data_IF_507734432321
#
_entry.id   IF_507734432321
#
_cell.length_a   1.000
_cell.length_b   1.000
_cell.length_c   1.000
_cell.angle_alpha   90.00
_cell.angle_beta   90.00
_cell.angle_gamma   90.00
#
_symmetry.space_group_name_H-M   'P 1'
#
loop_
_entity.id
_entity.type
_entity.pdbx_description
1 polymer ?
#
# COMPACT_ATOMS: atom_id res chain seq x y z
N UNK A 1 -17.17 -10.21 -6.24
CA UNK A 1 -16.90 -9.27 -6.03
C UNK A 1 -16.42 -8.31 -7.35
N UNK A 2 -16.40 -7.03 -7.38
CA UNK A 2 -15.75 -6.31 -8.45
C UNK A 2 -15.00 -5.05 -7.79
N UNK A 3 -13.51 -5.23 -8.01
CA UNK A 3 -12.72 -4.46 -7.54
C UNK A 3 -12.69 -3.23 -8.41
N UNK A 4 -13.67 -2.72 -9.43
CA UNK A 4 -13.75 -1.36 -10.07
C UNK A 4 -13.84 -0.23 -9.19
N UNK A 5 -14.22 -0.49 -8.00
CA UNK A 5 -14.01 0.67 -7.10
C UNK A 5 -13.05 0.90 -6.04
N UNK A 6 -11.96 -0.04 -5.94
CA UNK A 6 -10.50 -0.22 -4.95
C UNK A 6 -9.70 1.05 -5.83
N UNK A 7 -9.65 1.55 -6.72
CA UNK A 7 -9.07 2.81 -7.15
C UNK A 7 -9.20 4.43 -6.32
N UNK A 8 -10.88 4.29 -6.49
CA UNK A 8 -11.89 5.25 -5.94
C UNK A 8 -11.62 5.65 -4.25
N UNK A 9 -12.05 4.35 -3.40
CA UNK A 9 -12.15 4.33 -2.62
C UNK A 9 -10.37 4.75 -1.76
N UNK A 10 -9.10 4.00 -2.55
CA UNK A 10 -8.19 4.47 -1.82
C UNK A 10 -8.05 6.06 -2.29
N UNK A 11 -8.03 6.58 -3.29
CA UNK A 11 -8.24 7.80 -3.46
C UNK A 11 -8.74 8.60 -2.21
N UNK A 12 -9.67 8.47 -2.21
CA UNK A 12 -10.81 8.85 -1.63
C UNK A 12 -10.66 8.78 0.09
N UNK A 13 -9.89 7.94 0.87
CA UNK A 13 -9.28 7.45 1.71
C UNK A 13 -7.89 8.47 1.87
N UNK A 14 -7.22 8.57 0.67
CA UNK A 14 -5.47 9.03 0.74
C UNK A 14 -6.22 10.75 0.66
N UNK A 15 -6.87 11.13 0.04
CA UNK A 15 -7.36 12.75 0.33
C UNK A 15 -8.12 12.83 1.36
N UNK A 16 -8.44 12.29 2.73
CA UNK A 16 -8.68 12.70 3.51
C UNK A 16 -7.71 12.55 4.66
N UNK A 17 -6.97 11.58 4.41
CA UNK A 17 -5.90 11.24 5.18
C UNK A 17 -4.83 11.38 4.61
N UNK A 18 -3.87 12.41 4.26
CA UNK A 18 -2.86 12.50 3.40
C UNK A 18 -1.31 12.11 3.80
N UNK A 19 -1.61 12.00 5.24
CA UNK A 19 -0.55 11.51 6.23
C UNK A 19 -0.71 10.02 6.63
N UNK A 20 -1.41 9.60 6.30
CA UNK A 20 -1.81 8.15 6.98
C UNK A 20 -1.17 7.22 5.60
N UNK A 21 -0.57 5.70 5.96
CA UNK A 21 -0.03 5.01 4.99
C UNK A 21 -1.22 4.45 4.76
N UNK A 22 -1.47 3.79 3.60
CA UNK A 22 -2.62 3.31 2.79
C UNK A 22 -1.71 1.74 2.60
N UNK A 23 -2.54 0.48 2.92
CA UNK A 23 -1.77 -0.78 2.83
C UNK A 23 -3.11 -1.33 2.09
N UNK A 24 -3.01 -1.57 0.54
CA UNK A 24 -4.22 -2.58 0.11
C UNK A 24 -4.07 -4.25 0.07
N UNK A 25 -5.02 -4.71 0.58
CA UNK A 25 -4.61 -6.53 0.34
C UNK A 25 -5.68 -6.78 -0.34
N UNK A 26 -4.72 -7.33 -1.41
CA UNK A 26 -5.26 -7.93 -3.15
C UNK A 26 -5.68 -9.43 -2.96
N UNK A 27 -5.94 -9.79 -3.69
CA UNK A 27 -6.37 -11.63 -3.93
C UNK A 27 -5.13 -11.94 -5.62
N UNK A 28 -4.98 -13.16 -4.86
CA UNK A 28 -3.68 -13.51 -6.35
C UNK A 28 -4.49 -15.06 -6.84
N UNK A 29 -5.28 -14.63 -7.50
CA UNK A 29 -6.25 -15.43 -8.97
C UNK A 29 -4.66 -16.12 -9.80
N UNK A 30 -3.91 -16.89 -9.80
CA UNK A 30 -2.99 -17.09 -10.09
C UNK A 30 -3.73 -18.19 -11.61
N UNK A 31 -5.15 -18.81 -11.32
CA UNK A 31 -5.76 -19.37 -12.33
C UNK A 31 -6.11 -18.68 -13.31
N UNK A 32 -6.84 -17.48 -12.95
CA UNK A 32 -7.12 -16.35 -13.82
C UNK A 32 -5.70 -15.63 -14.61
N UNK A 33 -4.80 -15.57 -14.13
CA UNK A 33 -3.44 -15.01 -14.60
C UNK A 33 -2.68 -16.48 -15.60
N UNK A 34 -3.17 -17.74 -15.54
CA UNK A 34 -2.37 -18.53 -15.96
C UNK A 34 -3.80 -19.10 -17.71
N UNK A 35 -5.22 -19.22 -16.95
CA UNK A 35 -5.93 -19.33 -18.02
C UNK A 35 -5.92 -18.02 -19.27
N UNK A 36 -5.97 -16.51 -18.52
CA UNK A 36 -7.04 -15.23 -19.20
C UNK A 36 -5.35 -14.34 -19.32
N UNK A 37 -3.96 -14.75 -18.82
CA UNK A 37 -3.27 -13.97 -18.71
C UNK A 37 -2.93 -12.22 -18.19
N UNK A 38 -3.95 -12.57 -17.06
CA UNK A 38 -4.33 -11.23 -16.48
C UNK A 38 -5.12 -12.04 -14.95
N UNK A 39 -4.95 -11.38 -13.55
CA UNK A 39 -4.87 -11.26 -12.60
C UNK A 39 -5.87 -9.75 -12.35
N UNK A 40 -7.02 -9.51 -12.60
CA UNK A 40 -7.98 -8.48 -12.45
C UNK A 40 -7.73 -7.77 -10.89
N UNK A 41 -7.70 -9.24 -9.86
CA UNK A 41 -7.65 -9.00 -8.33
C UNK A 41 -6.09 -7.89 -7.73
N UNK A 42 -5.31 -8.95 -8.53
CA UNK A 42 -3.60 -8.02 -8.44
C UNK A 42 -3.68 -7.29 -8.86
N UNK A 43 -4.05 -6.83 -10.23
CA UNK A 43 -4.04 -5.55 -10.83
C UNK A 43 -4.80 -4.34 -10.27
N UNK A 44 -5.71 -5.02 -10.13
CA UNK A 44 -6.11 -3.45 -9.43
C UNK A 44 -5.96 -3.06 -7.87
N UNK A 45 -5.23 -4.10 -7.36
CA UNK A 45 -4.65 -3.71 -5.89
C UNK A 45 -3.72 -3.06 -6.36
N UNK A 46 -2.88 -3.36 -7.01
CA UNK A 46 -1.43 -2.60 -7.88
C UNK A 46 -1.35 -1.14 -7.84
N UNK A 47 -2.50 -1.49 -9.10
CA UNK A 47 -3.14 0.19 -9.63
C UNK A 47 -3.68 0.92 -8.32
N UNK A 48 -4.17 0.46 -7.29
CA UNK A 48 -4.93 1.39 -6.10
C UNK A 48 -3.91 1.64 -5.40
N UNK A 49 -2.84 1.05 -4.82
CA UNK A 49 -1.72 1.10 -4.28
C UNK A 49 -0.61 2.37 -4.82
N UNK A 50 -0.71 2.23 -6.07
CA UNK A 50 0.16 3.27 -6.49
C UNK A 50 -0.54 4.65 -6.70
N UNK A 51 -1.62 4.95 -6.87
CA UNK A 51 -2.52 5.77 -6.70
C UNK A 51 -2.37 6.64 -5.85
N UNK A 52 -2.35 6.21 -4.50
CA UNK A 52 -2.09 7.23 -2.99
C UNK A 52 -0.68 6.76 -2.46
N UNK A 53 0.35 5.90 -2.82
CA UNK A 53 1.54 6.31 -2.73
C UNK A 53 2.04 4.93 -1.72
N UNK A 54 0.77 4.03 -1.62
CA UNK A 54 0.37 2.83 -0.55
C UNK A 54 1.54 1.75 -0.92
N UNK A 55 1.08 0.59 -0.19
CA UNK A 55 1.33 -0.90 -0.58
C UNK A 55 0.96 -1.73 -0.88
N UNK A 56 0.72 -2.80 -1.78
CA UNK A 56 -0.41 -3.91 -2.18
C UNK A 56 0.02 -4.93 -1.56
N UNK A 57 -0.67 -5.66 -0.63
CA UNK A 57 -0.35 -7.18 -0.14
C UNK A 57 -1.31 -8.39 -0.86
N UNK A 58 -0.19 -9.29 -0.14
CA UNK A 58 -0.86 -10.41 -1.51
C UNK A 58 -0.56 -11.78 -0.57
N UNK A 59 -1.42 -12.77 -0.52
CA UNK A 59 -2.09 -13.80 0.60
C UNK A 59 -0.57 -14.52 -0.08
N UNK A 60 0.46 -15.41 1.09
CA UNK A 60 1.21 -16.54 0.66
C UNK A 60 0.60 -17.12 1.48
N UNK A 61 0.74 -18.95 0.56
CA UNK A 61 0.09 -20.19 0.78
C UNK A 61 1.67 -21.10 1.29
N UNK A 62 1.41 -21.86 1.80
CA UNK A 62 2.41 -23.35 1.71
C UNK A 62 2.68 -24.14 0.26
N UNK A 63 3.67 -24.31 -0.13
CA UNK A 63 4.02 -24.93 -0.99
C UNK A 63 2.54 -26.15 -1.73
N UNK A 64 2.67 -26.06 -2.68
CA UNK A 64 1.03 -26.91 -2.97
C UNK A 64 0.15 -26.66 -2.89
N UNK A 65 -0.27 -25.85 -2.17
CA UNK A 65 -1.77 -25.68 -1.77
C UNK A 65 -2.42 -24.60 -2.64
N UNK A 66 -1.73 -23.54 -3.44
CA UNK A 66 -2.03 -23.01 -4.44
C UNK A 66 -2.40 -23.57 -5.68
N UNK A 67 -1.86 -24.85 -6.29
CA UNK A 67 -2.32 -25.55 -7.15
C UNK A 67 -3.50 -26.61 -6.62
N UNK A 68 -3.14 -27.13 -5.55
CA UNK A 68 -4.11 -28.36 -5.06
C UNK A 68 -5.54 -28.07 -4.60
N UNK A 69 -5.60 -27.01 -4.22
CA UNK A 69 -6.48 -26.53 -3.12
C UNK A 69 -6.90 -25.21 -3.92
N UNK A 70 -6.87 -24.66 -4.77
CA UNK A 70 -6.85 -23.69 -5.76
C UNK A 70 -7.16 -22.28 -4.84
N UNK A 71 -6.27 -21.82 -3.38
CA UNK A 71 -6.54 -21.00 -2.92
C UNK A 71 -5.78 -19.56 -3.19
N UNK A 72 -6.73 -18.37 -3.14
CA UNK A 72 -6.20 -17.65 -4.04
C UNK A 72 -6.23 -16.32 -2.87
N UNK A 73 -6.71 -16.00 -1.80
CA UNK A 73 -7.14 -14.76 -0.69
C UNK A 73 -6.79 -15.13 0.50
N UNK A 74 -6.51 -14.19 1.18
CA UNK A 74 -6.60 -14.12 2.68
C UNK A 74 -7.63 -14.80 3.38
N UNK A 75 -9.35 -14.91 3.07
CA UNK A 75 -10.03 -15.73 3.60
C UNK A 75 -9.70 -17.36 3.66
N UNK A 76 -9.39 -17.84 2.62
CA UNK A 76 -9.08 -19.30 2.31
C UNK A 76 -7.30 -19.33 3.08
N UNK A 77 -5.97 -18.60 2.95
CA UNK A 77 -5.28 -18.56 3.73
C UNK A 77 -5.50 -18.65 5.61
N UNK A 78 -6.63 -17.82 6.18
CA UNK A 78 -6.98 -18.22 7.52
C UNK A 78 -7.36 -19.33 7.78
N UNK A 79 -9.18 -19.78 6.72
CA UNK A 79 -9.73 -20.79 6.80
C UNK A 79 -9.36 -22.29 6.04
N UNK A 80 -8.49 -22.55 5.35
CA UNK A 80 -8.90 -23.26 4.27
C UNK A 80 -7.09 -23.93 4.38
N UNK A 81 -5.76 -22.65 4.50
CA UNK A 81 -4.81 -23.25 4.47
C UNK A 81 -4.18 -24.08 5.66
N UNK A 82 -3.37 -24.62 5.55
CA UNK A 82 -2.63 -25.16 6.82
C UNK A 82 -1.78 -24.24 7.77
N UNK A 83 -1.30 -22.82 7.20
CA UNK A 83 -0.64 -22.03 8.26
C UNK A 83 -2.22 -21.13 8.53
N UNK A 84 -2.87 -21.25 8.51
CA UNK A 84 -4.34 -20.67 8.92
C UNK A 84 -4.37 -18.74 9.41
N UNK A 85 -4.77 -18.51 10.51
CA UNK A 85 -5.04 -17.04 10.48
C UNK A 85 -3.43 -16.04 10.97
N UNK A 86 -2.96 -17.45 11.50
CA UNK A 86 -1.47 -16.78 12.58
C UNK A 86 -0.57 -16.79 10.75
N UNK A 87 -0.87 -17.07 9.99
CA UNK A 87 -0.06 -17.03 8.49
C UNK A 87 -0.45 -15.46 8.27
N UNK A 88 -1.89 -15.21 8.20
CA UNK A 88 -2.50 -13.56 8.10
C UNK A 88 -1.70 -12.44 8.82
N UNK A 89 -1.80 -12.99 10.02
CA UNK A 89 -1.36 -12.03 11.36
C UNK A 89 -0.29 -11.86 11.11
N UNK A 90 0.89 -12.81 10.29
CA UNK A 90 2.23 -12.53 10.32
C UNK A 90 2.81 -11.86 8.90
N UNK A 91 1.99 -11.72 7.82
CA UNK A 91 2.31 -11.39 6.96
C UNK A 91 1.59 -9.81 6.84
N UNK A 92 0.37 -9.73 6.85
CA UNK A 92 -0.06 -8.50 7.35
C UNK A 92 0.55 -7.46 8.39
N UNK A 93 0.96 -7.76 9.21
CA UNK A 93 2.05 -7.69 10.84
C UNK A 93 3.02 -7.15 10.23
N UNK A 94 4.21 -7.86 9.50
CA UNK A 94 5.55 -7.66 8.74
C UNK A 94 5.39 -6.14 8.08
N UNK A 95 4.14 -6.24 6.93
CA UNK A 95 4.07 -4.98 6.62
C UNK A 95 3.68 -3.63 6.77
N UNK A 96 2.66 -3.95 7.99
CA UNK A 96 2.41 -2.58 8.82
C UNK A 96 3.45 -2.16 9.64
N UNK A 97 4.21 -3.15 10.80
CA UNK A 97 5.43 -2.24 11.29
C UNK A 97 6.34 -2.03 10.33
N UNK A 98 6.78 -2.55 9.29
CA UNK A 98 7.78 -1.85 8.22
C UNK A 98 7.41 -0.44 7.70
N UNK A 99 6.06 -0.56 7.35
CA UNK A 99 5.26 0.83 6.79
C UNK A 99 5.49 1.90 8.14
N UNK A 100 4.73 1.38 9.28
CA UNK A 100 4.61 2.15 10.38
C UNK A 100 6.39 2.89 10.68
N UNK A 101 7.47 2.21 10.89
CA UNK A 101 8.63 2.53 11.30
C UNK A 101 8.77 3.59 9.92
N UNK A 102 8.61 3.14 8.53
CA UNK A 102 8.87 4.13 7.64
C UNK A 102 8.50 5.30 7.69
N UNK A 103 6.73 5.42 8.32
CA UNK A 103 6.25 6.46 8.31
C UNK A 103 7.02 7.94 9.66
N UNK A 104 7.21 7.03 10.34
CA UNK A 104 7.85 7.54 11.68
C UNK A 104 9.13 7.98 11.57
N UNK A 105 9.83 7.42 10.71
CA UNK A 105 11.20 7.94 10.13
C UNK A 105 11.03 9.06 9.45
N UNK A 106 10.09 8.85 8.65
CA UNK A 106 9.42 10.32 7.77
C UNK A 106 9.39 11.71 8.17
N UNK A 107 8.60 11.15 9.02
CA UNK A 107 7.64 12.31 10.06
C UNK A 107 9.12 12.75 10.98
N UNK A 108 9.67 11.83 11.57
CA UNK A 108 11.16 12.40 12.06
C UNK A 108 12.07 13.37 11.46
N UNK A 109 12.18 13.07 10.34
CA UNK A 109 13.36 13.62 9.33
C UNK A 109 12.70 14.89 8.80
N UNK A 110 11.26 15.37 8.14
CA UNK A 110 10.66 16.45 8.54
C UNK A 110 10.68 17.83 9.75
N UNK A 111 10.86 17.14 10.95
CA UNK A 111 11.12 17.83 11.93
C UNK A 111 12.47 18.38 12.11
N UNK A 112 13.41 17.12 11.12
CA UNK A 112 14.91 17.91 11.94
C UNK A 112 15.49 18.70 10.51
N UNK A 113 14.40 19.14 9.30
CA UNK A 113 14.95 19.84 8.48
C UNK A 113 15.12 21.48 9.15
N UNK A 114 16.47 22.15 8.89
CA UNK A 114 16.99 23.47 8.90
C UNK A 114 15.62 24.18 8.22
N UNK A 115 14.81 25.16 9.09
CA UNK A 115 14.50 26.26 8.34
C UNK A 115 15.05 27.19 7.95
N UNK A 116 15.18 26.64 6.33
CA UNK A 116 16.21 27.97 5.85
C UNK A 116 15.48 29.21 5.92
N UNK A 117 16.31 30.16 6.74
CA UNK A 117 15.69 31.86 6.64
C UNK A 117 15.37 31.96 5.04
N UNK A 118 14.70 32.35 4.80
CA UNK A 118 14.29 33.13 3.38
C UNK A 118 14.50 34.49 3.87
N UNK A 119 15.10 35.04 3.94
CA UNK A 119 16.01 36.69 4.74
C UNK A 119 15.77 37.21 3.19
N UNK A 120 16.07 36.49 2.19
CA UNK A 120 17.12 37.17 1.14
C UNK A 120 15.91 37.76 -0.10
N UNK A 121 14.76 37.38 -0.20
CA UNK A 121 14.13 38.16 -1.45
C UNK A 121 13.13 39.30 -1.11
N UNK A 122 13.02 40.03 0.18
CA UNK A 122 12.64 40.72 1.13
C UNK A 122 13.28 42.54 0.69
N UNK A 123 14.92 41.94 0.69
CA UNK A 123 15.87 43.15 0.46
C UNK A 123 16.68 44.07 -0.93
N UNK A 124 15.95 43.10 -1.80
CA UNK A 124 16.27 43.55 -3.61
C UNK A 124 14.79 44.39 -3.36
N UNK A 125 13.68 43.95 -3.43
CA UNK A 125 12.54 45.02 -3.47
C UNK A 125 12.33 46.06 -2.94
N UNK A 126 13.04 46.76 -2.10
CA UNK A 126 13.49 48.00 -1.38
C UNK A 126 14.69 48.87 -2.21
N UNK A 127 15.19 48.04 -2.77
CA UNK A 127 16.53 48.79 -4.05
C UNK A 127 16.28 49.54 -5.31
N UNK A 128 15.06 49.16 -5.63
CA UNK A 128 14.74 49.65 -7.13
C UNK A 128 13.31 49.99 -7.27
N UNK A 129 12.68 50.80 -5.59
CA UNK A 129 12.02 52.00 -5.55
C UNK A 129 12.81 53.18 -5.03
N UNK A 130 13.88 53.57 -5.46
CA UNK A 130 14.20 55.12 -5.03
C UNK A 130 14.75 55.76 -6.41
#
# INVERSE_FOLDING_TARGET
>A
FDSGNLPKVAKDLHEKYPHKPIIIAGDDDHHLESTLGKNLGKEKALEAASLVDGVAVFPVFAPSERDSKKLNDFNDLANKSMLGIEAVKRQIGSVVEKISQQAKQDSLLKLQVPIEPKQQEIKQKRALVR
#
